data_IF_948447265153
#
_entry.id   IF_948447265153
#
_cell.length_a   1.000
_cell.length_b   1.000
_cell.length_c   1.000
_cell.angle_alpha   90.00
_cell.angle_beta   90.00
_cell.angle_gamma   90.00
#
_symmetry.space_group_name_H-M   'P 1'
#
loop_
_entity.id
_entity.type
_entity.pdbx_description
1 polymer ?
#
# COMPACT_ATOMS: atom_id res chain seq x y z
N UNK A 1 -21.10 35.12 9.46
CA UNK A 1 -20.32 33.85 10.31
C UNK A 1 -21.07 32.84 11.28
N UNK A 2 -22.56 33.26 11.54
CA UNK A 2 -23.29 32.38 12.73
C UNK A 2 -24.38 31.38 11.13
N UNK A 3 -23.97 31.73 10.06
CA UNK A 3 -24.87 30.61 9.54
C UNK A 3 -24.35 29.69 8.77
N UNK A 4 -22.91 29.60 8.77
CA UNK A 4 -22.09 28.39 8.72
C UNK A 4 -21.97 27.56 9.38
N UNK A 5 -21.97 27.49 10.80
CA UNK A 5 -22.59 26.58 12.06
C UNK A 5 -23.53 25.93 12.17
N UNK A 6 -24.58 26.45 11.37
CA UNK A 6 -26.25 25.81 11.57
C UNK A 6 -26.07 24.33 10.93
N UNK A 7 -25.14 24.79 9.55
CA UNK A 7 -25.48 23.41 8.45
C UNK A 7 -24.43 22.41 8.71
N UNK A 8 -23.39 22.52 9.11
CA UNK A 8 -22.60 21.38 9.79
C UNK A 8 -22.82 20.51 11.31
N UNK A 9 -23.62 21.11 12.16
CA UNK A 9 -24.19 20.50 13.17
C UNK A 9 -25.52 19.97 13.02
N UNK A 10 -26.38 20.54 11.72
CA UNK A 10 -27.27 19.74 11.72
C UNK A 10 -27.28 18.31 11.02
N UNK A 11 -26.15 18.37 9.98
CA UNK A 11 -25.99 17.18 9.31
C UNK A 11 -25.11 15.57 10.37
N UNK A 12 -24.43 16.49 11.39
CA UNK A 12 -24.02 15.34 12.63
C UNK A 12 -25.46 15.21 13.03
N UNK A 13 -26.17 15.81 13.80
CA UNK A 13 -27.14 15.25 14.66
C UNK A 13 -27.75 14.67 13.26
N UNK A 14 -28.31 14.64 12.20
CA UNK A 14 -28.59 13.15 11.11
C UNK A 14 -27.42 12.20 10.98
N UNK A 15 -26.41 12.33 10.69
CA UNK A 15 -25.62 11.18 11.03
C UNK A 15 -25.07 10.05 12.05
N UNK A 16 -25.83 10.70 12.82
CA UNK A 16 -26.04 10.02 14.34
C UNK A 16 -27.48 9.21 14.66
N UNK A 17 -28.28 9.13 13.63
CA UNK A 17 -29.81 8.45 14.05
C UNK A 17 -30.18 8.25 12.56
N UNK A 18 -29.51 8.17 11.35
CA UNK A 18 -30.14 6.99 10.26
C UNK A 18 -29.42 6.33 10.10
N UNK A 19 -29.60 4.73 10.45
CA UNK A 19 -28.72 3.57 9.73
C UNK A 19 -28.59 4.17 8.42
N UNK A 20 -27.17 4.62 7.85
CA UNK A 20 -26.61 5.37 6.92
C UNK A 20 -26.80 3.63 5.64
N UNK A 21 -27.84 3.09 4.84
CA UNK A 21 -27.93 2.36 4.56
C UNK A 21 -26.79 2.42 3.20
N UNK A 22 -26.45 1.02 2.63
CA UNK A 22 -25.49 1.15 1.08
C UNK A 22 -25.95 1.07 0.60
N UNK A 23 -25.75 2.13 -0.59
CA UNK A 23 -26.10 1.99 -2.29
C UNK A 23 -25.98 0.79 -2.17
N UNK A 24 -26.93 0.13 -3.25
CA UNK A 24 -26.79 -0.88 -4.11
C UNK A 24 -25.48 -0.91 -4.63
N UNK A 25 -24.85 0.09 -5.71
CA UNK A 25 -23.68 0.12 -6.51
C UNK A 25 -22.47 -0.08 -5.50
N UNK A 26 -22.60 0.27 -4.31
CA UNK A 26 -21.27 0.15 -3.37
C UNK A 26 -21.00 -1.55 -2.97
N UNK A 27 -22.29 -1.54 -2.54
CA UNK A 27 -21.98 -3.42 -2.56
C UNK A 27 -21.70 -4.60 -3.84
N UNK A 28 -22.02 -3.93 -5.23
CA UNK A 28 -22.18 -4.11 -5.76
C UNK A 28 -20.53 -4.30 -6.05
N UNK A 29 -20.26 -3.46 -6.39
CA UNK A 29 -18.51 -2.88 -6.51
C UNK A 29 -17.64 -3.75 -5.68
N UNK A 30 -17.73 -4.00 -4.12
CA UNK A 30 -17.02 -4.65 -3.32
C UNK A 30 -17.03 -6.09 -3.55
N UNK A 31 -18.47 -6.39 -3.89
CA UNK A 31 -18.26 -8.13 -4.56
C UNK A 31 -17.91 -8.51 -5.93
N UNK A 32 -18.12 -7.25 -7.17
CA UNK A 32 -17.31 -7.12 -8.18
C UNK A 32 -15.66 -7.42 -7.91
N UNK A 33 -15.11 -6.64 -7.02
CA UNK A 33 -14.02 -6.64 -6.84
C UNK A 33 -13.31 -7.84 -5.95
N UNK A 34 -14.40 -8.06 -5.50
CA UNK A 34 -13.66 -9.42 -4.60
C UNK A 34 -13.75 -11.18 -5.46
N UNK A 35 -15.35 -11.09 -6.51
CA UNK A 35 -15.15 -12.04 -7.34
C UNK A 35 -13.89 -11.97 -8.57
N UNK A 36 -13.13 -10.71 -9.13
CA UNK A 36 -12.27 -10.75 -9.87
C UNK A 36 -10.84 -10.97 -9.08
N UNK A 37 -10.93 -10.91 -7.55
CA UNK A 37 -9.50 -10.77 -6.79
C UNK A 37 -9.35 -11.91 -6.36
N UNK A 38 -10.60 -12.88 -6.14
CA UNK A 38 -11.20 -14.38 -5.94
C UNK A 38 -10.45 -15.54 -7.19
N UNK A 39 -10.98 -14.62 -8.36
CA UNK A 39 -10.54 -15.56 -9.86
C UNK A 39 -8.92 -14.99 -10.04
N UNK A 40 -8.26 -14.37 -9.82
CA UNK A 40 -6.82 -14.00 -9.97
C UNK A 40 -6.22 -14.87 -9.54
N UNK A 41 -6.21 -15.26 -7.91
CA UNK A 41 -6.09 -16.47 -6.97
C UNK A 41 -6.30 -17.65 -6.85
N UNK A 42 -7.24 -18.14 -7.49
CA UNK A 42 -7.41 -19.27 -8.19
C UNK A 42 -7.42 -19.87 -9.16
N UNK A 43 -6.52 -18.77 -10.18
CA UNK A 43 -5.99 -19.12 -11.55
C UNK A 43 -5.13 -20.68 -12.05
N UNK A 44 -5.01 -21.08 -12.79
CA UNK A 44 -4.25 -22.33 -13.54
C UNK A 44 -4.08 -22.03 -14.65
N UNK A 45 -2.43 -21.86 -15.16
CA UNK A 45 -1.66 -21.87 -13.78
C UNK A 45 -1.40 -20.74 -12.81
N UNK A 46 -1.19 -20.41 -11.94
CA UNK A 46 -1.12 -19.88 -10.74
C UNK A 46 -0.74 -18.24 -11.85
N UNK A 47 -1.45 -17.50 -11.72
CA UNK A 47 -0.79 -15.65 -12.54
C UNK A 47 -1.90 -14.82 -12.35
N UNK A 48 -1.74 -14.68 -10.53
CA UNK A 48 -2.33 -13.33 -9.81
C UNK A 48 -2.32 -12.01 -10.81
N UNK A 49 -2.98 -11.70 -11.88
CA UNK A 49 -3.24 -10.54 -12.68
C UNK A 49 -4.42 -10.03 -12.05
N UNK A 50 -4.30 -9.26 -10.92
CA UNK A 50 -5.86 -8.65 -10.83
C UNK A 50 -5.77 -7.11 -11.73
N UNK A 51 -6.76 -7.46 -12.56
CA UNK A 51 -7.36 -6.16 -13.57
C UNK A 51 -7.38 -4.92 -13.06
N UNK A 52 -6.83 -4.09 -14.51
CA UNK A 52 -6.47 -2.56 -14.18
C UNK A 52 -7.60 -2.01 -14.34
N UNK A 53 -8.55 -2.52 -14.37
CA UNK A 53 -10.35 -1.87 -14.78
C UNK A 53 -10.83 -1.17 -13.91
N UNK A 54 -11.53 -0.35 -13.79
CA UNK A 54 -12.88 0.32 -13.06
C UNK A 54 -13.73 -0.11 -12.92
N UNK A 55 -14.26 -0.76 -11.75
CA UNK A 55 -15.78 -0.83 -11.59
C UNK A 55 -16.60 0.67 -11.60
N UNK A 56 -17.88 0.11 -13.03
CA UNK A 56 -18.73 1.33 -12.92
C UNK A 56 -19.36 1.24 -13.49
N UNK A 57 -21.05 1.98 -13.01
CA UNK A 57 -22.27 1.10 -13.30
C UNK A 57 -22.61 -0.28 -13.09
N UNK A 58 -22.13 -0.56 -12.85
CA UNK A 58 -22.55 -2.63 -13.07
C UNK A 58 -21.15 -3.18 -13.95
N UNK A 59 -20.34 -2.59 -14.26
CA UNK A 59 -19.21 -3.05 -15.30
C UNK A 59 -17.69 -2.58 -15.34
N UNK A 60 -17.16 -3.69 -15.36
CA UNK A 60 -15.46 -3.29 -15.39
C UNK A 60 -15.26 -2.01 -16.84
N UNK A 61 -14.93 -1.13 -16.63
CA UNK A 61 -14.26 -0.29 -17.77
C UNK A 61 -12.68 0.11 -17.90
N UNK A 62 -12.21 0.24 -18.51
CA UNK A 62 -10.94 0.90 -18.72
C UNK A 62 -10.65 2.10 -17.93
N UNK A 63 -9.71 2.20 -17.21
CA UNK A 63 -9.40 3.52 -16.60
C UNK A 63 -9.16 4.36 -16.89
N UNK A 64 -8.99 4.14 -18.17
CA UNK A 64 -8.71 5.32 -19.72
C UNK A 64 -9.21 6.41 -19.67
N UNK A 65 -9.67 7.90 -19.46
CA UNK A 65 -10.22 8.79 -19.65
C UNK A 65 -11.46 8.82 -18.51
N UNK A 66 -11.41 8.06 -17.24
CA UNK A 66 -11.43 8.80 -16.02
C UNK A 66 -10.79 9.63 -14.99
N UNK A 67 -11.15 9.96 -14.26
CA UNK A 67 -10.89 11.82 -13.41
C UNK A 67 -9.89 10.79 -12.50
N UNK A 68 -8.57 10.78 -12.95
CA UNK A 68 -6.98 10.33 -11.83
C UNK A 68 -7.46 9.64 -10.76
N UNK A 69 -8.12 10.55 -9.90
CA UNK A 69 -8.82 10.12 -8.83
C UNK A 69 -10.24 9.21 -8.67
N UNK A 70 -10.62 8.23 -9.34
CA UNK A 70 -11.65 7.96 -9.85
C UNK A 70 -11.56 6.63 -8.09
N UNK A 71 -12.93 6.49 -7.61
CA UNK A 71 -13.07 5.73 -6.55
C UNK A 71 -14.50 5.10 -6.64
N UNK A 72 -15.07 3.81 -6.84
CA UNK A 72 -16.53 2.58 -6.62
C UNK A 72 -16.61 3.07 -5.24
N UNK A 73 -16.15 3.48 -4.21
CA UNK A 73 -17.17 3.78 -2.90
C UNK A 73 -17.01 5.18 -3.19
N UNK A 74 -17.91 5.84 -2.70
CA UNK A 74 -17.90 7.52 -2.92
C UNK A 74 -17.72 8.05 -1.59
N UNK A 75 -17.82 7.44 -0.63
CA UNK A 75 -18.08 7.65 1.09
C UNK A 75 -16.82 8.50 1.35
N UNK A 76 -15.66 7.79 1.57
CA UNK A 76 -14.61 8.58 2.10
C UNK A 76 -14.52 9.72 1.29
N UNK A 77 -14.31 11.42 2.51
CA UNK A 77 -14.34 12.50 2.17
C UNK A 77 -13.04 12.75 1.51
N UNK A 78 -11.80 11.83 1.65
CA UNK A 78 -10.67 12.30 0.70
C UNK A 78 -10.54 10.91 0.40
N UNK A 79 -10.40 11.06 -1.60
CA UNK A 79 -9.94 10.16 -2.16
C UNK A 79 -8.58 8.87 -2.11
N UNK A 80 -7.62 9.22 -1.40
CA UNK A 80 -6.30 9.15 -0.99
C UNK A 80 -6.88 7.83 0.52
N UNK A 81 -8.00 7.92 0.50
CA UNK A 81 -8.12 7.23 1.75
C UNK A 81 -9.02 5.77 1.52
N UNK A 82 -9.37 5.68 0.29
CA UNK A 82 -10.11 4.52 -0.31
C UNK A 82 -8.76 3.89 -1.63
N UNK A 83 -7.60 4.68 -1.91
CA UNK A 83 -6.43 3.90 -2.22
C UNK A 83 -6.21 2.70 -1.48
N UNK A 84 -5.83 1.71 -2.27
CA UNK A 84 -5.06 0.10 -1.85
C UNK A 84 -6.22 -0.39 -1.05
N UNK A 85 -7.42 0.15 -1.04
CA UNK A 85 -8.42 -0.08 -0.05
C UNK A 85 -8.02 -0.23 1.69
N UNK A 86 -7.50 1.06 1.92
CA UNK A 86 -7.12 1.23 3.30
C UNK A 86 -7.87 1.08 4.68
N UNK A 87 -9.33 2.20 3.99
CA UNK A 87 -10.59 2.25 4.79
C UNK A 87 -11.01 1.22 5.06
N UNK A 88 -10.96 0.42 3.88
CA UNK A 88 -11.82 -1.20 3.91
C UNK A 88 -10.70 -2.02 4.94
N UNK A 89 -9.51 -1.73 4.84
CA UNK A 89 -8.77 -2.43 6.26
C UNK A 89 -9.04 -2.20 7.57
N UNK A 90 -8.98 -0.99 7.73
CA UNK A 90 -9.16 -0.53 8.92
C UNK A 90 -10.95 -0.33 9.62
N UNK A 91 -11.52 -0.36 8.90
CA UNK A 91 -12.90 -0.60 8.96
C UNK A 91 -13.24 -2.20 9.67
N UNK A 92 -12.88 -2.89 8.67
CA UNK A 92 -12.82 -4.70 9.02
C UNK A 92 -12.48 -5.19 10.23
N UNK A 93 -10.84 -4.13 10.39
CA UNK A 93 -10.06 -4.92 11.65
C UNK A 93 -10.86 -4.64 12.86
N UNK A 94 -11.25 -3.09 12.96
CA UNK A 94 -12.12 -2.38 13.49
C UNK A 94 -13.87 -3.33 13.57
N UNK A 95 -13.92 -4.23 13.45
CA UNK A 95 -15.42 -4.39 13.03
C UNK A 95 -16.11 -3.74 13.04
N UNK A 96 -15.73 -2.56 11.94
CA UNK A 96 -17.16 -1.27 11.60
C UNK A 96 -18.06 -1.76 10.56
N UNK A 97 -18.90 -2.02 9.84
CA UNK A 97 -19.38 -2.22 8.60
C UNK A 97 -18.00 -1.48 7.45
N UNK A 98 -17.69 -2.10 6.18
CA UNK A 98 -17.19 -1.75 5.45
C UNK A 98 -17.50 -0.21 4.24
N UNK A 99 -18.69 -0.40 4.39
CA UNK A 99 -19.84 0.75 3.72
C UNK A 99 -20.48 1.11 4.60
N UNK A 100 -19.93 2.49 5.49
CA UNK A 100 -20.69 2.87 6.45
C UNK A 100 -20.04 4.63 6.59
N UNK A 101 -20.52 5.06 7.66
CA UNK A 101 -19.79 6.78 7.54
C UNK A 101 -18.50 6.65 7.22
N UNK A 102 -18.21 7.95 6.68
CA UNK A 102 -16.78 8.07 6.23
C UNK A 102 -16.19 8.56 7.32
N UNK A 103 -15.22 7.86 7.17
CA UNK A 103 -14.20 8.23 8.47
C UNK A 103 -13.93 9.61 8.90
N UNK A 104 -13.65 10.32 9.81
CA UNK A 104 -13.16 11.79 10.02
C UNK A 104 -11.80 11.68 10.33
N UNK A 105 -11.24 11.20 9.42
CA UNK A 105 -9.93 10.94 9.50
C UNK A 105 -9.05 10.79 8.43
N UNK A 106 -7.84 11.98 8.29
CA UNK A 106 -7.03 11.57 7.21
C UNK A 106 -5.94 10.26 7.24
N UNK A 107 -5.68 9.83 5.97
CA UNK A 107 -4.67 7.84 6.06
C UNK A 107 -3.67 8.64 5.04
N UNK A 108 -2.62 8.14 5.34
CA UNK A 108 -1.22 8.15 4.82
C UNK A 108 -1.42 7.78 3.67
N UNK A 109 -1.17 7.99 2.22
CA UNK A 109 -2.19 7.40 1.17
C UNK A 109 -0.41 6.14 0.95
N UNK A 110 0.87 6.81 1.19
CA UNK A 110 1.70 5.83 0.98
C UNK A 110 3.13 6.37 1.70
N UNK A 111 4.20 5.75 1.83
CA UNK A 111 5.53 6.02 2.87
C UNK A 111 5.71 7.59 2.21
N UNK A 112 6.33 8.11 3.25
CA UNK A 112 6.78 9.59 2.88
C UNK A 112 7.95 9.82 3.82
N UNK A 113 9.09 10.14 3.04
CA UNK A 113 10.31 10.01 4.21
C UNK A 113 11.06 11.08 3.86
N UNK A 114 10.59 12.48 3.51
CA UNK A 114 10.60 13.88 3.77
C UNK A 114 9.32 14.20 4.87
N UNK A 115 9.76 15.62 5.48
CA UNK A 115 9.20 16.05 6.07
C UNK A 115 8.23 17.34 5.36
N UNK A 116 8.78 17.41 4.05
CA UNK A 116 7.97 18.63 2.99
C UNK A 116 6.80 18.14 2.44
N UNK A 117 6.59 16.63 2.48
CA UNK A 117 5.32 15.72 1.40
C UNK A 117 4.28 16.24 2.24
N UNK A 118 3.17 17.11 1.42
CA UNK A 118 1.69 17.21 1.59
C UNK A 118 1.23 16.60 0.61
N UNK A 119 1.03 15.84 0.33
CA UNK A 119 0.10 14.36 -0.87
C UNK A 119 -1.14 14.97 0.41
N UNK A 120 -1.32 14.31 1.92
CA UNK A 120 -2.72 14.61 2.22
C UNK A 120 -2.56 16.20 3.23
N UNK A 121 -2.99 16.72 2.83
CA UNK A 121 -3.48 18.34 3.50
C UNK A 121 -4.57 18.19 4.43
N UNK A 122 -4.54 18.81 5.92
CA UNK A 122 -5.87 18.57 7.08
C UNK A 122 -6.87 19.24 6.27
N UNK A 123 -7.95 18.75 6.21
CA UNK A 123 -9.27 19.63 6.20
C UNK A 123 -10.21 20.20 7.23
N UNK A 124 -11.32 20.96 7.61
CA UNK A 124 -11.87 21.11 8.20
C UNK A 124 -12.74 20.37 8.84
N UNK A 125 -13.27 19.42 7.94
CA UNK A 125 -14.14 18.09 8.40
C UNK A 125 -12.62 16.79 9.13
N UNK A 126 -11.58 16.96 9.11
CA UNK A 126 -10.27 15.85 9.26
C UNK A 126 -10.09 16.05 11.09
N UNK A 127 -10.57 15.64 11.97
CA UNK A 127 -10.33 15.43 13.47
C UNK A 127 -8.64 15.16 13.64
N UNK A 128 -8.30 13.65 12.96
CA UNK A 128 -6.96 13.22 13.13
C UNK A 128 -6.02 12.50 12.06
N UNK A 129 -4.89 12.68 11.96
CA UNK A 129 -4.22 11.77 10.74
C UNK A 129 -4.13 10.42 11.35
N UNK A 130 -3.93 9.30 10.43
CA UNK A 130 -3.39 8.07 10.88
C UNK A 130 -1.95 7.73 9.63
N UNK A 131 -0.98 7.87 10.25
CA UNK A 131 0.19 7.37 9.64
C UNK A 131 0.54 5.82 9.85
N UNK A 132 1.49 5.66 9.29
CA UNK A 132 2.48 4.00 9.39
C UNK A 132 3.21 4.11 10.62
N UNK A 133 3.99 4.90 10.54
CA UNK A 133 5.17 5.45 11.33
C UNK A 133 5.32 6.59 12.57
N UNK A 134 5.72 6.41 13.16
CA UNK A 134 5.86 7.92 14.59
C UNK A 134 6.37 9.11 13.95
N UNK A 135 7.44 8.70 12.85
CA UNK A 135 7.75 10.05 12.72
C UNK A 135 7.14 10.81 11.88
N UNK A 136 6.46 10.54 10.80
CA UNK A 136 5.46 10.73 10.02
C UNK A 136 4.31 11.35 10.68
N UNK A 137 3.87 10.74 12.06
CA UNK A 137 3.01 11.27 12.57
C UNK A 137 3.37 12.43 13.53
N UNK A 138 4.31 12.50 14.11
CA UNK A 138 5.44 13.79 14.44
C UNK A 138 5.08 14.71 13.55
N UNK A 139 5.77 14.93 12.18
CA UNK A 139 5.22 15.78 10.99
C UNK A 139 4.38 16.45 11.01
N UNK A 140 3.37 15.76 11.09
CA UNK A 140 1.80 16.24 10.95
C UNK A 140 1.54 17.16 12.07
N UNK A 141 1.74 16.41 12.94
CA UNK A 141 1.28 17.50 14.73
C UNK A 141 2.16 18.90 14.41
N UNK A 142 3.38 18.60 13.95
CA UNK A 142 4.45 19.93 13.59
C UNK A 142 3.62 20.69 13.10
N UNK A 143 3.59 20.50 11.98
CA UNK A 143 3.20 21.31 11.29
C UNK A 143 2.07 21.82 10.68
N UNK A 144 0.82 20.82 11.34
CA UNK A 144 -0.98 21.80 11.20
C UNK A 144 -1.28 21.69 12.28
N UNK A 145 -0.97 20.96 14.03
CA UNK A 145 -1.57 21.02 15.08
C UNK A 145 -2.74 20.38 15.11
N UNK A 146 -2.21 19.66 14.04
CA UNK A 146 -4.02 18.28 14.44
C UNK A 146 -3.20 16.79 15.22
N UNK A 147 -4.01 16.42 15.30
CA UNK A 147 -4.05 14.49 16.43
C UNK A 147 -3.42 14.11 15.03
N UNK A 148 -2.32 13.38 15.32
CA UNK A 148 -2.08 12.04 14.22
C UNK A 148 -1.36 11.37 14.89
N UNK A 149 -1.48 9.99 14.96
CA UNK A 149 -1.42 8.51 15.59
C UNK A 149 -0.45 7.78 14.33
N UNK A 150 0.62 7.06 14.86
CA UNK A 150 1.32 6.02 14.36
C UNK A 150 0.20 4.60 15.02
N UNK A 151 -0.11 3.99 13.57
CA UNK A 151 -0.70 2.69 13.68
C UNK A 151 0.28 1.68 13.46
N UNK A 152 1.38 1.28 12.80
CA UNK A 152 1.90 0.63 12.19
C UNK A 152 1.70 0.52 10.90
N UNK A 153 1.90 -0.80 9.99
CA UNK A 153 2.20 -0.67 8.84
C UNK A 153 0.72 -1.21 7.61
N UNK A 154 0.20 -0.29 7.16
CA UNK A 154 -1.30 -1.07 6.58
C UNK A 154 -1.53 -2.72 6.74
N UNK A 155 -0.26 -2.96 6.13
CA UNK A 155 -0.28 -4.56 5.87
C UNK A 155 -0.66 -5.47 6.86
N UNK A 156 -0.83 -5.00 8.41
CA UNK A 156 -1.13 -5.35 9.54
C UNK A 156 -2.22 -5.15 9.74
N UNK A 157 -3.06 -4.51 9.10
CA UNK A 157 -4.57 -4.66 8.67
C UNK A 157 -5.05 -5.76 7.66
N UNK A 158 -4.26 -6.18 6.55
CA UNK A 158 -5.04 -6.83 5.68
C UNK A 158 -5.24 -8.50 5.69
N UNK A 159 -5.25 -9.14 5.56
CA UNK A 159 -6.03 -10.40 5.32
C UNK A 159 -5.28 -11.14 3.67
N UNK A 160 -5.10 -12.46 4.01
CA UNK A 160 -5.22 -13.34 2.92
C UNK A 160 -6.40 -13.49 2.56
N UNK A 161 -6.72 -13.34 0.79
CA UNK A 161 -7.57 -13.94 0.06
C UNK A 161 -7.38 -15.48 0.20
N UNK A 162 -6.81 -16.16 0.15
CA UNK A 162 -6.82 -17.68 0.08
C UNK A 162 -7.26 -18.32 1.69
N UNK A 163 -8.02 -19.28 1.27
CA UNK A 163 -7.85 -20.45 3.08
C UNK A 163 -6.63 -20.70 2.79
N UNK A 164 -6.37 -20.90 4.41
CA UNK A 164 -4.92 -21.26 4.73
C UNK A 164 -4.38 -22.80 4.14
N UNK A 165 -5.52 -23.85 4.12
CA UNK A 165 -4.93 -25.14 2.88
C UNK A 165 -4.50 -25.00 1.70
N UNK A 166 -5.30 -24.04 1.34
CA UNK A 166 -4.74 -23.26 -0.23
C UNK A 166 -3.79 -22.51 -0.77
N UNK A 167 -3.77 -21.62 0.74
CA UNK A 167 -2.18 -20.86 0.67
C UNK A 167 -1.43 -21.91 0.82
N UNK A 168 -1.07 -23.23 1.45
CA UNK A 168 -0.41 -24.06 1.97
C UNK A 168 0.37 -24.65 0.53
N UNK A 169 -1.11 -25.37 0.24
CA UNK A 169 -0.79 -25.92 -1.12
C UNK A 169 -0.41 -25.35 -2.17
N UNK A 170 -0.38 -23.75 -2.47
CA UNK A 170 0.30 -23.46 -3.42
C UNK A 170 1.55 -22.84 -2.87
N UNK A 171 2.26 -22.54 -1.55
CA UNK A 171 3.38 -23.00 -1.07
C UNK A 171 4.15 -23.65 -1.57
N UNK A 172 3.78 -24.84 -1.24
CA UNK A 172 4.39 -26.22 -1.60
C UNK A 172 4.68 -26.57 -3.20
N UNK A 173 3.76 -25.58 -4.42
CA UNK A 173 3.80 -26.04 -5.42
C UNK A 173 4.87 -24.69 -5.89
N UNK A 174 5.04 -23.64 -5.27
CA UNK A 174 5.92 -22.56 -5.68
C UNK A 174 7.25 -22.96 -5.36
N UNK A 175 7.29 -23.22 -3.33
CA UNK A 175 8.46 -23.57 -3.03
C UNK A 175 9.08 -22.42 -2.25
N UNK A 176 9.98 -22.62 -2.13
CA UNK A 176 11.18 -21.25 -1.54
C UNK A 176 10.83 -19.88 -2.54
N UNK A 177 10.50 -18.79 -2.48
CA UNK A 177 9.76 -17.91 -3.51
C UNK A 177 10.38 -16.82 -3.32
N UNK A 178 10.89 -16.12 -4.18
CA UNK A 178 10.97 -14.17 -4.17
C UNK A 178 10.36 -13.53 -4.78
N UNK A 179 9.55 -13.00 -3.91
CA UNK A 179 8.97 -11.32 -5.01
C UNK A 179 9.68 -10.66 -4.88
N UNK A 180 9.21 -10.25 -6.64
CA UNK A 180 10.14 -8.78 -6.96
C UNK A 180 9.19 -7.53 -7.19
N UNK A 181 9.84 -6.36 -6.25
CA UNK A 181 8.81 -5.20 -6.45
C UNK A 181 9.77 -3.80 -6.90
N UNK A 182 9.68 -3.68 -8.05
CA UNK A 182 10.95 -2.44 -8.59
C UNK A 182 10.03 -1.14 -8.69
N UNK A 183 10.83 -0.20 -8.29
CA UNK A 183 10.45 1.17 -8.69
C UNK A 183 9.20 1.13 -9.77
N UNK A 184 8.26 2.19 -9.42
CA UNK A 184 7.02 2.06 -10.51
C UNK A 184 6.46 3.55 -10.44
N UNK A 185 6.28 3.66 -11.98
CA UNK A 185 5.86 5.29 -12.52
C UNK A 185 4.60 5.53 -11.53
N UNK A 186 4.22 6.71 -11.06
CA UNK A 186 3.02 7.35 -10.75
C UNK A 186 2.77 8.46 -11.27
N UNK A 187 1.54 8.82 -11.36
CA UNK A 187 0.89 9.82 -12.15
C UNK A 187 1.66 11.40 -12.44
N UNK A 188 2.50 11.79 -13.48
CA UNK A 188 3.84 12.17 -13.99
C UNK A 188 4.89 12.41 -13.14
N UNK A 189 5.57 11.55 -12.89
CA UNK A 189 6.83 10.80 -12.72
C UNK A 189 6.53 9.27 -13.36
N UNK A 190 7.88 9.09 -14.42
CA UNK A 190 8.10 8.09 -14.85
C UNK A 190 9.22 7.17 -14.22
N UNK A 191 9.20 5.94 -14.16
CA UNK A 191 10.35 5.19 -13.42
C UNK A 191 11.26 4.52 -14.61
N UNK A 192 12.05 4.43 -14.76
CA UNK A 192 12.86 3.42 -15.48
C UNK A 192 14.42 2.81 -15.18
N UNK A 193 14.63 1.44 -15.40
CA UNK A 193 15.96 0.88 -15.11
C UNK A 193 16.29 0.33 -15.95
N UNK A 194 17.66 -0.23 -15.99
CA UNK A 194 18.23 -1.27 -17.06
C UNK A 194 17.76 -2.58 -16.19
N UNK A 195 16.78 -2.86 -17.33
CA UNK A 195 15.97 -4.40 -16.92
C UNK A 195 17.15 -5.53 -17.48
N UNK A 196 17.76 -5.78 -18.34
CA UNK A 196 18.60 -6.64 -18.31
C UNK A 196 19.44 -7.34 -16.81
N UNK A 197 20.05 -5.56 -16.88
CA UNK A 197 21.00 -5.68 -15.25
C UNK A 197 20.20 -6.38 -14.10
N UNK A 198 18.98 -5.96 -14.30
CA UNK A 198 18.20 -5.95 -13.07
C UNK A 198 17.57 -7.73 -12.97
N UNK A 199 16.87 -8.18 -14.20
CA UNK A 199 17.07 -9.15 -14.11
C UNK A 199 18.32 -10.42 -13.99
N UNK A 200 19.39 -9.50 -14.52
CA UNK A 200 20.55 -10.77 -14.08
C UNK A 200 21.09 -10.59 -12.82
N UNK A 201 20.79 -9.41 -11.35
CA UNK A 201 20.90 -9.23 -10.45
C UNK A 201 20.14 -10.21 -9.64
N UNK A 202 18.53 -10.01 -10.15
CA UNK A 202 17.18 -11.03 -9.69
C UNK A 202 17.79 -12.66 -9.60
N UNK A 203 18.42 -13.14 -10.59
CA UNK A 203 18.96 -14.73 -10.61
C UNK A 203 19.61 -14.82 -9.79
N UNK A 204 20.54 -13.63 -9.42
CA UNK A 204 22.00 -14.19 -8.54
C UNK A 204 21.30 -13.96 -6.85
N UNK A 205 20.27 -13.44 -7.02
CA UNK A 205 19.46 -13.00 -5.61
C UNK A 205 18.95 -15.00 -5.36
N UNK A 206 18.49 -15.09 -6.61
CA UNK A 206 17.72 -15.80 -6.72
C UNK A 206 18.62 -17.47 -5.93
N UNK A 207 19.11 -17.69 -7.45
CA UNK A 207 20.15 -18.59 -6.89
C UNK A 207 21.00 -18.35 -5.16
N UNK A 208 21.77 -17.78 -5.16
CA UNK A 208 22.25 -17.27 -3.46
C UNK A 208 21.15 -17.81 -2.23
N UNK A 209 20.19 -16.79 -2.64
CA UNK A 209 18.82 -17.42 -1.70
C UNK A 209 18.41 -18.91 -1.87
N UNK A 210 18.70 -19.51 -2.88
CA UNK A 210 17.84 -21.26 -2.69
C UNK A 210 16.72 -21.11 -3.41
N UNK A 211 16.16 -19.97 -4.16
CA UNK A 211 14.58 -19.33 -4.56
C UNK A 211 14.12 -20.23 -5.62
N UNK A 212 12.90 -21.03 -5.49
CA UNK A 212 12.62 -22.17 -6.30
C UNK A 212 11.97 -21.27 -7.59
N UNK A 213 11.07 -20.41 -7.29
CA UNK A 213 10.01 -19.44 -7.91
C UNK A 213 10.57 -18.22 -7.80
N UNK A 214 9.80 -17.04 -8.81
CA UNK A 214 10.33 -15.73 -8.78
C UNK A 214 8.96 -15.19 -8.65
N UNK A 215 7.93 -14.29 -8.31
CA UNK A 215 7.02 -13.83 -8.53
C UNK A 215 7.43 -12.38 -8.53
N UNK A 216 7.12 -11.41 -10.08
CA UNK A 216 7.49 -10.56 -10.81
C UNK A 216 5.86 -9.90 -10.54
N UNK A 217 5.86 -8.63 -9.27
CA UNK A 217 4.62 -7.40 -9.06
C UNK A 217 4.79 -6.42 -10.09
N UNK A 218 4.26 -6.75 -11.21
CA UNK A 218 4.09 -5.70 -11.69
C UNK A 218 3.35 -4.33 -10.97
N UNK A 219 2.97 -3.00 -11.01
CA UNK A 219 2.27 -2.19 -10.66
C UNK A 219 1.46 -1.74 -12.05
N UNK A 220 0.42 -1.69 -11.82
CA UNK A 220 -0.76 -1.64 -13.12
C UNK A 220 -0.66 -0.16 -13.86
N UNK A 221 -0.45 0.73 -13.86
CA UNK A 221 0.55 1.52 -14.62
C UNK A 221 1.75 1.33 -15.50
N UNK A 222 3.16 0.16 -14.81
CA UNK A 222 3.52 0.39 -15.78
C UNK A 222 4.01 -1.05 -16.94
N UNK A 223 4.52 -0.23 -17.93
CA UNK A 223 4.17 -1.29 -18.94
C UNK A 223 4.21 -2.57 -18.68
N UNK A 224 3.56 -4.17 -19.91
CA UNK A 224 4.09 -5.20 -19.52
C UNK A 224 5.22 -5.05 -20.27
N UNK A 225 6.17 -6.28 -19.65
CA UNK A 225 7.72 -6.43 -20.17
C UNK A 225 7.59 -7.51 -21.01
N UNK A 226 8.19 -7.47 -22.28
CA UNK A 226 8.02 -8.75 -22.99
C UNK A 226 9.57 -9.50 -23.06
N UNK A 227 9.99 -9.29 -22.16
CA UNK A 227 11.79 -10.32 -21.98
C UNK A 227 11.79 -10.82 -20.75
N UNK A 228 10.74 -10.85 -19.76
CA UNK A 228 11.03 -11.80 -18.45
C UNK A 228 10.86 -13.04 -18.90
N UNK A 229 11.89 -13.75 -18.21
CA UNK A 229 12.09 -15.25 -18.11
C UNK A 229 10.74 -16.04 -18.27
N UNK A 230 10.55 -17.03 -18.86
CA UNK A 230 9.17 -17.50 -19.28
C UNK A 230 8.75 -18.47 -17.95
N UNK A 231 9.37 -18.76 -16.83
CA UNK A 231 9.15 -19.93 -15.93
C UNK A 231 8.77 -18.83 -14.66
N UNK A 232 9.06 -17.18 -14.78
CA UNK A 232 8.71 -16.41 -13.80
C UNK A 232 7.00 -16.40 -13.80
N UNK A 233 6.26 -15.77 -12.86
CA UNK A 233 5.30 -15.71 -12.75
C UNK A 233 4.59 -14.06 -12.45
N UNK A 234 4.15 -13.82 -13.07
CA UNK A 234 3.79 -12.29 -13.77
C UNK A 234 2.34 -12.15 -12.72
N UNK A 235 2.53 -11.20 -11.37
CA UNK A 235 1.65 -10.55 -10.72
C UNK A 235 1.08 -9.54 -10.75
N UNK A 236 -0.27 -9.04 -10.47
CA UNK A 236 -0.70 -7.44 -10.46
C UNK A 236 -2.01 -7.24 -9.42
N UNK A 237 -1.98 -6.40 -8.60
CA UNK A 237 -2.61 -6.12 -7.17
C UNK A 237 -3.97 -5.20 -7.80
N UNK A 238 -3.79 -4.85 -9.23
CA UNK A 238 -4.81 -4.33 -9.91
C UNK A 238 -4.88 -2.82 -9.91
N UNK A 239 -5.57 -1.90 -10.42
CA UNK A 239 -5.69 -0.39 -10.24
C UNK A 239 -5.99 -0.36 -8.19
N UNK A 240 -5.02 1.03 -8.27
CA UNK A 240 -4.92 1.47 -6.77
C UNK A 240 -6.73 1.99 -6.08
N UNK A 241 -7.41 1.58 -7.27
CA UNK A 241 -8.82 1.68 -6.33
C UNK A 241 -9.62 0.26 -6.08
N UNK A 242 -8.89 -0.62 -6.16
CA UNK A 242 -9.32 -2.20 -6.31
C UNK A 242 -9.30 -1.71 -4.50
N UNK A 243 -10.48 -2.48 -3.88
CA UNK A 243 -10.91 -2.35 -2.29
C UNK A 243 -9.74 -3.42 -1.71
N UNK A 244 -9.60 -4.69 -2.10
CA UNK A 244 -9.11 -5.24 -1.65
C UNK A 244 -7.56 -5.49 -2.03
N UNK A 245 -6.89 -4.19 -2.10
CA UNK A 245 -5.68 -4.11 -2.96
C UNK A 245 -4.40 -4.86 -1.78
N UNK A 246 -4.70 -4.48 -0.81
CA UNK A 246 -3.41 -4.77 0.37
C UNK A 246 -3.82 -6.21 0.95
N UNK A 247 -5.21 -6.76 0.80
CA UNK A 247 -5.40 -7.89 0.11
C UNK A 247 -4.89 -8.90 -0.50
N UNK A 248 -4.66 -8.52 -1.59
CA UNK A 248 -3.73 -8.84 -2.86
C UNK A 248 -2.58 -9.46 -2.27
N UNK A 249 -1.89 -7.65 -1.74
CA UNK A 249 -0.64 -7.97 -1.63
C UNK A 249 0.09 -8.74 -0.43
N UNK A 250 -0.74 -8.88 0.43
CA UNK A 250 -0.80 -9.66 1.51
C UNK A 250 -0.32 -11.06 1.54
N UNK A 251 -1.90 -11.90 0.50
CA UNK A 251 -1.74 -12.81 -0.26
C UNK A 251 -0.48 -13.11 -1.16
N UNK A 252 0.15 -12.33 -1.73
CA UNK A 252 1.36 -12.70 -2.07
C UNK A 252 2.29 -12.60 -1.10
N UNK A 253 2.53 -11.67 -0.12
CA UNK A 253 3.83 -11.34 0.23
C UNK A 253 3.61 -13.05 1.43
N UNK A 254 2.73 -13.40 1.93
CA UNK A 254 2.22 -14.34 2.81
C UNK A 254 2.78 -15.75 2.01
N UNK A 255 2.71 -15.91 0.74
CA UNK A 255 3.16 -16.82 -0.56
C UNK A 255 4.95 -16.85 -0.73
N UNK A 256 5.45 -15.62 -0.61
CA UNK A 256 6.69 -15.58 -0.52
C UNK A 256 7.60 -15.60 1.10
N UNK A 257 9.11 -16.11 0.71
CA UNK A 257 9.92 -16.63 1.52
C UNK A 257 11.10 -15.12 1.68
N UNK A 258 11.19 -13.91 0.15
CA UNK A 258 11.78 -13.31 0.34
C UNK A 258 11.49 -11.97 -0.13
N UNK A 259 11.75 -10.96 -0.37
CA UNK A 259 11.20 -9.65 -1.44
C UNK A 259 12.46 -9.20 -1.67
N UNK A 260 12.94 -8.96 -3.37
CA UNK A 260 13.95 -8.19 -3.45
C UNK A 260 13.58 -6.61 -4.36
N UNK A 261 14.34 -5.74 -4.22
CA UNK A 261 13.68 -4.20 -4.62
C UNK A 261 15.02 -3.64 -4.99
N UNK A 262 14.79 -2.48 -5.77
CA UNK A 262 15.85 -1.27 -6.45
C UNK A 262 15.04 -0.36 -5.75
N UNK A 263 14.28 -0.01 -4.85
CA UNK A 263 13.63 1.00 -4.38
C UNK A 263 13.52 1.17 -2.75
N UNK A 264 13.18 2.19 -2.35
CA UNK A 264 12.99 2.20 -1.34
C UNK A 264 11.56 3.04 -0.73
N UNK A 265 10.45 2.15 -0.51
CA UNK A 265 9.53 1.87 -0.86
C UNK A 265 8.64 1.27 0.20
N UNK A 266 7.15 1.34 0.35
CA UNK A 266 6.12 0.88 1.11
C UNK A 266 6.27 -0.57 1.46
N UNK A 267 6.32 -1.17 0.10
CA UNK A 267 6.85 -2.48 0.51
C UNK A 267 8.01 -3.52 1.18
N UNK A 268 8.97 -2.39 1.35
CA UNK A 268 9.81 -2.88 2.55
C UNK A 268 10.01 -2.93 3.98
N UNK A 269 8.64 -2.23 4.37
CA UNK A 269 8.85 -2.13 5.83
C UNK A 269 7.06 -3.61 5.72
N UNK A 270 5.88 -3.36 4.97
CA UNK A 270 5.67 -4.73 4.78
C UNK A 270 6.36 -6.41 4.58
N UNK A 271 7.51 -6.07 4.19
CA UNK A 271 7.87 -7.23 3.71
C UNK A 271 8.92 -7.51 5.27
N UNK A 272 9.24 -6.67 6.19
CA UNK A 272 9.81 -6.85 7.36
C UNK A 272 8.55 -7.24 8.55
N UNK A 273 6.84 -6.49 8.23
CA UNK A 273 6.07 -6.76 9.10
C UNK A 273 5.60 -8.43 8.78
N UNK A 274 5.87 -8.87 7.62
CA UNK A 274 5.72 -10.15 7.41
C UNK A 274 6.80 -11.16 7.60
N UNK A 275 8.53 -10.74 8.01
CA UNK A 275 8.91 -11.83 8.18
C UNK A 275 9.88 -12.44 7.00
N UNK A 276 9.56 -11.84 5.83
CA UNK A 276 10.40 -11.41 4.56
C UNK A 276 11.71 -11.78 4.50
N UNK A 277 12.60 -12.79 3.91
CA UNK A 277 13.99 -11.68 4.15
C UNK A 277 14.10 -10.67 2.76
N UNK A 278 14.76 -9.81 2.84
CA UNK A 278 14.67 -8.64 2.39
C UNK A 278 16.12 -8.74 1.51
N UNK A 279 16.00 -8.24 0.13
CA UNK A 279 16.99 -8.48 -0.84
C UNK A 279 17.12 -7.10 -1.82
N UNK A 280 18.62 -6.61 -1.92
CA UNK A 280 18.23 -5.32 -2.59
C UNK A 280 19.29 -5.62 -4.27
N UNK A 281 18.57 -4.81 -5.14
CA UNK A 281 19.18 -4.82 -6.30
C UNK A 281 19.48 -3.56 -6.58
N UNK A 282 20.82 -3.75 -6.63
CA UNK A 282 21.90 -2.89 -6.83
C UNK A 282 21.73 -2.30 -8.24
N UNK A 283 21.03 -1.84 -8.77
CA UNK A 283 20.32 -1.11 -10.12
C UNK A 283 19.71 -0.17 -10.16
N UNK A 284 20.18 1.37 -10.01
CA UNK A 284 19.73 2.31 -9.77
C UNK A 284 18.70 2.84 -10.76
N UNK A 285 17.51 2.80 -10.12
CA UNK A 285 16.18 3.33 -11.15
C UNK A 285 16.30 4.91 -11.86
N UNK A 286 15.87 5.45 -12.66
CA UNK A 286 16.16 6.60 -13.24
C UNK A 286 14.62 7.21 -13.36
N UNK A 287 14.54 8.88 -13.29
CA UNK A 287 13.24 9.04 -12.98
C UNK A 287 13.30 10.49 -14.36
N UNK A 288 12.21 10.03 -15.12
CA UNK A 288 11.87 11.73 -15.84
C UNK A 288 10.36 12.15 -15.44
N UNK A 289 10.57 13.45 -14.84
CA UNK A 289 9.84 14.24 -13.90
C UNK A 289 9.09 15.58 -14.88
N UNK A 290 9.07 15.31 -16.19
CA UNK A 290 8.41 15.89 -17.17
C UNK A 290 7.38 16.33 -17.22
N UNK A 291 6.12 15.12 -16.64
CA UNK A 291 4.65 15.39 -16.63
C UNK A 291 4.27 16.32 -14.90
N UNK A 292 5.55 16.71 -14.43
CA UNK A 292 5.55 17.25 -13.03
C UNK A 292 5.48 18.96 -13.22
N UNK A 293 4.34 19.83 -13.01
CA UNK A 293 4.83 21.57 -12.80
C UNK A 293 5.82 21.98 -11.90
N UNK A 294 6.17 22.48 -12.07
CA UNK A 294 8.10 22.68 -11.55
C UNK A 294 7.97 22.96 -10.11
N UNK A 295 7.05 23.66 -9.35
CA UNK A 295 6.67 23.35 -7.44
C UNK A 295 6.59 22.33 -7.40
N UNK A 296 5.92 21.21 -8.12
CA UNK A 296 6.36 19.46 -7.90
C UNK A 296 7.76 19.16 -7.40
N UNK A 297 8.40 19.73 -8.85
CA UNK A 297 9.61 18.72 -9.36
C UNK A 297 10.71 18.79 -7.63
N UNK A 298 10.47 19.80 -7.69
CA UNK A 298 11.42 20.28 -6.16
C UNK A 298 11.21 19.47 -5.35
N UNK A 299 10.01 18.84 -4.63
CA UNK A 299 9.33 17.98 -3.64
C UNK A 299 9.69 16.78 -3.96
N UNK A 300 9.42 16.43 -4.90
CA UNK A 300 10.22 15.08 -5.76
C UNK A 300 11.31 14.69 -5.90
N UNK A 301 12.19 15.97 -6.06
CA UNK A 301 13.30 15.73 -6.11
C UNK A 301 13.91 15.37 -4.21
N UNK A 302 13.74 16.13 -3.81
CA UNK A 302 13.82 16.51 -2.45
C UNK A 302 13.23 14.83 -1.72
N UNK A 303 12.05 14.30 -1.90
CA UNK A 303 11.77 12.91 -1.12
C UNK A 303 12.73 11.92 -2.45
N UNK A 304 12.73 11.94 -3.34
CA UNK A 304 13.19 10.78 -3.90
C UNK A 304 14.97 10.88 -3.55
N UNK A 305 16.23 11.75 -2.93
CA UNK A 305 17.20 12.16 -2.30
C UNK A 305 17.13 11.30 -1.20
N UNK A 306 15.87 11.52 -0.31
CA UNK A 306 16.23 10.90 0.78
C UNK A 306 15.74 9.40 0.74
N UNK A 307 14.87 9.10 -0.29
CA UNK A 307 14.82 7.56 -0.75
C UNK A 307 16.15 6.60 -0.57
N UNK A 308 16.64 7.40 -1.66
CA UNK A 308 18.23 7.10 -2.11
C UNK A 308 19.31 6.65 -0.87
N UNK A 309 18.75 8.29 -0.24
CA UNK A 309 20.13 7.93 1.51
C UNK A 309 19.59 6.59 1.96
N UNK A 310 18.45 6.38 1.78
CA UNK A 310 17.60 5.36 3.01
C UNK A 310 17.77 3.94 1.97
N UNK A 311 17.64 3.81 1.02
CA UNK A 311 18.44 2.62 0.18
C UNK A 311 19.58 2.32 0.22
N UNK A 312 21.06 3.14 0.36
CA UNK A 312 22.29 2.97 0.20
C UNK A 312 22.10 2.29 2.01
N UNK A 313 21.55 2.96 3.01
CA UNK A 313 21.90 2.50 4.87
C UNK A 313 21.13 1.26 4.49
N UNK A 314 20.11 0.84 3.61
CA UNK A 314 19.67 -0.49 3.58
C UNK A 314 20.70 -1.63 3.03
N UNK A 315 21.11 -1.17 1.77
CA UNK A 315 21.60 -2.03 1.10
C UNK A 315 23.26 -2.19 1.87
N UNK A 316 23.92 -0.92 2.22
CA UNK A 316 24.80 -1.67 3.20
C UNK A 316 24.61 -2.36 4.15
N UNK A 317 23.24 -2.55 5.33
CA UNK A 317 22.90 -3.27 6.23
C UNK A 317 22.64 -5.01 5.40
N UNK A 318 21.93 -4.68 4.63
CA UNK A 318 21.90 -5.91 3.88
C UNK A 318 23.29 -7.06 2.77
N UNK A 319 24.58 -6.07 2.98
CA UNK A 319 25.99 -6.46 2.25
C UNK A 319 26.31 -6.74 3.25
N UNK A 320 26.65 -6.23 4.66
CA UNK A 320 27.56 -6.34 5.80
C UNK A 320 26.87 -7.26 6.37
N UNK A 321 25.49 -8.25 6.16
CA UNK A 321 24.48 -8.79 7.23
C UNK A 321 25.32 -10.36 6.52
N UNK A 322 25.60 -10.94 7.84
CA UNK A 322 25.60 -12.47 7.78
C UNK A 322 24.38 -13.01 7.89
N UNK A 323 23.55 -13.87 7.94
CA UNK A 323 22.41 -14.85 7.58
C UNK A 323 21.74 -14.97 9.45
N UNK A 324 22.49 -13.64 10.67
CA UNK A 324 21.84 -13.88 11.37
C UNK A 324 20.97 -12.91 11.43
N UNK A 325 20.56 -13.33 13.53
CA UNK A 325 19.56 -12.29 13.59
C UNK A 325 19.81 -11.10 13.65
N UNK A 326 20.91 -10.15 13.80
CA UNK A 326 21.45 -9.13 14.09
C UNK A 326 21.45 -7.63 12.55
N UNK A 327 21.10 -8.26 11.69
CA UNK A 327 20.81 -7.90 10.37
C UNK A 327 19.31 -7.66 10.21
N UNK A 328 17.77 -8.88 11.02
CA UNK A 328 16.86 -8.58 10.97
C UNK A 328 16.40 -7.21 12.26
N UNK A 329 17.23 -6.95 12.65
CA UNK A 329 17.32 -6.21 14.30
C UNK A 329 17.76 -4.82 13.49
N UNK A 330 18.76 -4.65 12.98
CA UNK A 330 19.30 -3.54 12.56
C UNK A 330 18.22 -3.09 11.11
N UNK A 331 17.85 -3.91 10.48
CA UNK A 331 16.75 -3.65 9.34
C UNK A 331 15.41 -3.16 9.85
N UNK A 332 14.97 -3.73 11.05
CA UNK A 332 13.79 -3.06 11.79
C UNK A 332 14.12 -1.85 12.40
N UNK A 333 15.32 -1.63 13.10
CA UNK A 333 16.01 -0.41 13.46
C UNK A 333 15.75 1.04 12.65
N UNK A 334 15.84 0.95 11.43
CA UNK A 334 16.21 1.68 10.29
C UNK A 334 14.75 1.99 9.82
N UNK A 335 13.82 0.98 9.76
CA UNK A 335 12.59 0.79 8.98
C UNK A 335 11.54 2.15 10.11
N UNK A 336 11.53 1.40 11.62
CA UNK A 336 10.95 1.73 12.92
C UNK A 336 10.16 2.88 12.66
N UNK A 337 11.02 3.81 12.54
CA UNK A 337 10.57 5.48 12.42
C UNK A 337 9.35 5.64 11.60
N UNK A 338 9.45 4.65 10.53
CA UNK A 338 8.31 5.33 9.02
C UNK A 338 7.29 4.40 9.04
N UNK A 339 7.57 2.87 9.45
CA UNK A 339 5.92 2.02 10.03
C UNK A 339 5.85 1.96 11.00
N UNK A 340 6.49 1.71 12.07
CA UNK A 340 6.13 2.12 13.53
C UNK A 340 5.59 0.49 13.53
N UNK A 341 6.78 -0.29 13.56
CA UNK A 341 5.89 -1.76 13.89
C UNK A 341 5.91 -2.54 15.34
N UNK A 342 5.89 -1.27 16.10
CA UNK A 342 5.35 -1.75 17.43
C UNK A 342 4.30 -0.88 17.94
N UNK A 343 3.36 -0.41 17.16
CA UNK A 343 2.30 0.54 17.13
C UNK A 343 0.80 0.34 16.58
N UNK A 344 0.52 -1.31 15.91
CA UNK A 344 -0.24 -2.19 15.61
C UNK A 344 -1.23 -2.25 16.24
N UNK A 345 -2.50 -1.88 16.25
CA UNK A 345 -4.00 -1.46 16.75
C UNK A 345 -4.46 -2.54 16.86
N UNK A 346 -5.16 -3.45 18.30
CA UNK A 346 -6.18 -4.04 18.63
C UNK A 346 -6.88 -4.08 17.82
N UNK A 347 -7.81 -5.07 17.67
CA UNK A 347 -9.30 -4.44 17.31
C UNK A 347 -9.99 -3.55 17.58
N UNK A 348 -9.84 -3.59 18.72
CA UNK A 348 -10.64 -2.61 19.77
C UNK A 348 -10.04 -1.21 19.90
N UNK A 349 -8.64 -1.26 20.15
CA UNK A 349 -7.98 0.47 19.71
C UNK A 349 -8.79 0.74 18.43
N UNK A 350 -8.41 0.50 17.14
CA UNK A 350 -8.56 0.79 16.21
C UNK A 350 -10.14 1.34 15.96
N UNK A 351 -11.02 0.31 16.46
CA UNK A 351 -12.27 0.72 16.58
C UNK A 351 -12.56 1.90 17.48
N UNK A 352 -12.03 2.16 18.27
CA UNK A 352 -11.84 3.31 19.10
C UNK A 352 -11.21 4.57 18.31
N UNK A 353 -10.00 4.52 17.78
CA UNK A 353 -9.70 5.38 16.87
C UNK A 353 -10.28 5.82 15.89
N UNK A 354 -11.08 5.18 15.01
CA UNK A 354 -11.95 5.38 13.81
C UNK A 354 -13.59 5.84 14.45
N UNK A 355 -13.79 5.92 15.64
CA UNK A 355 -14.81 6.74 16.15
C UNK A 355 -14.51 7.98 16.42
N UNK A 356 -12.96 8.12 16.70
CA UNK A 356 -12.52 9.95 17.41
C UNK A 356 -13.03 9.88 18.95
N UNK A 357 -13.19 8.39 19.50
CA UNK A 357 -12.99 8.21 20.88
C UNK A 357 -11.78 8.34 21.08
N UNK A 358 -11.09 9.98 21.68
CA UNK A 358 -10.02 9.56 21.83
C UNK A 358 -10.87 10.34 23.42
N UNK A 359 -10.63 9.36 24.52
CA UNK A 359 -10.43 9.87 25.76
C UNK A 359 -10.02 10.58 25.77
N UNK A 360 -10.43 11.91 26.86
CA UNK A 360 -9.43 13.13 27.54
C UNK A 360 -8.96 12.30 28.84
#
# INVERSE_FOLDING_TARGET
>A
MLKLRRKDAQWWLRGLRRRIQPEPQEQQALAAYAGLVHQAFHSQPFAPRVCADLWEGGRFCLSHGLPAFHTPARREREKSSHHYGHDIQLKRHGGLPLIAAPLPLLLEHGLKVSRESGFETPKPWSKAFLCMGPLRAQWVRERFDLPALAIGPWIAYARSLLEPHRQQELRQQLGPTLLVVLAHSWEGVERSTDLPACLSAIEAIRAKGGYRSVIWLRHWMDPEWPGLPPDWIVACNGHRSNPWFLDSLRTLMELCHGLASNAFGTHLGYALALDLNLHWIGVDPQQDLSGLRSAKVDVEVNEWSQRLALSRQLASLLDTGDSTGDTTAALRLLLQPYWGFDQVKSPAEMRSILRCDFSA
#
